data_IF_759831046023
#
_entry.id   IF_759831046023
#
_cell.length_a   1.000
_cell.length_b   1.000
_cell.length_c   1.000
_cell.angle_alpha   90.00
_cell.angle_beta   90.00
_cell.angle_gamma   90.00
#
_symmetry.space_group_name_H-M   'P 1'
#
loop_
_entity.id
_entity.type
_entity.pdbx_description
1 polymer ?
#
# COMPACT_ATOMS: atom_id res chain seq x y z
N UNK A 1 -23.76 15.64 15.77
CA UNK A 1 -23.89 14.04 15.81
C UNK A 1 -23.06 13.36 15.64
N UNK A 2 -22.68 13.02 17.29
CA UNK A 2 -22.37 11.87 17.31
C UNK A 2 -22.73 10.58 16.96
N UNK A 3 -22.07 9.69 15.90
CA UNK A 3 -23.00 8.57 15.73
C UNK A 3 -22.05 7.30 16.68
N UNK A 4 -22.72 7.07 17.25
CA UNK A 4 -22.43 6.26 18.82
C UNK A 4 -21.98 4.50 17.87
N UNK A 5 -21.19 4.42 17.54
CA UNK A 5 -20.61 3.14 16.64
C UNK A 5 -20.92 2.01 17.74
N UNK A 6 -21.93 1.69 17.73
CA UNK A 6 -22.33 0.31 18.37
C UNK A 6 -21.63 -0.90 17.44
N UNK A 7 -20.57 -1.72 18.03
CA UNK A 7 -20.04 -2.65 17.44
C UNK A 7 -20.90 -3.49 18.04
N UNK A 8 -21.14 -4.51 17.00
CA UNK A 8 -21.53 -5.71 17.48
C UNK A 8 -20.58 -6.87 17.54
N UNK A 9 -20.68 -7.81 18.59
CA UNK A 9 -19.96 -8.89 19.03
C UNK A 9 -19.30 -9.56 17.97
N UNK A 10 -20.07 -9.50 16.83
CA UNK A 10 -19.42 -10.31 15.38
C UNK A 10 -18.60 -9.32 14.86
N UNK A 11 -18.89 -7.88 14.59
CA UNK A 11 -18.05 -6.93 14.60
C UNK A 11 -16.46 -7.06 15.72
N UNK A 12 -16.58 -7.56 16.72
CA UNK A 12 -15.73 -6.89 17.21
C UNK A 12 -14.82 -8.17 17.25
N UNK A 13 -15.39 -9.63 16.93
CA UNK A 13 -14.56 -10.55 16.59
C UNK A 13 -13.84 -10.29 14.91
N UNK A 14 -14.21 -9.91 14.24
CA UNK A 14 -13.63 -9.65 12.83
C UNK A 14 -12.81 -8.89 13.30
N UNK A 15 -12.77 -7.58 13.95
CA UNK A 15 -11.48 -6.37 14.39
C UNK A 15 -10.66 -7.21 14.89
N UNK A 16 -11.08 -7.72 15.65
CA UNK A 16 -10.07 -8.39 16.72
C UNK A 16 -9.13 -9.21 15.71
N UNK A 17 -9.53 -10.13 14.71
CA UNK A 17 -8.87 -10.89 14.51
C UNK A 17 -8.12 -10.33 12.85
N UNK A 18 -8.66 -9.76 12.05
CA UNK A 18 -8.05 -9.17 11.39
C UNK A 18 -7.02 -7.84 11.66
N UNK A 19 -7.17 -7.06 13.17
CA UNK A 19 -6.15 -6.41 13.75
C UNK A 19 -5.05 -7.20 14.29
N UNK A 20 -5.09 -8.38 14.53
CA UNK A 20 -3.85 -9.37 15.30
C UNK A 20 -3.22 -9.96 14.21
N UNK A 21 -4.27 -10.35 13.19
CA UNK A 21 -3.58 -10.63 11.50
C UNK A 21 -2.27 -9.39 10.89
N UNK A 22 -3.32 -8.36 10.71
CA UNK A 22 -2.31 -7.20 10.22
C UNK A 22 -0.88 -7.03 11.27
N UNK A 23 -1.10 -6.82 12.74
CA UNK A 23 0.03 -6.44 13.45
C UNK A 23 0.80 -8.16 13.49
N UNK A 24 0.99 -9.24 13.23
CA UNK A 24 1.19 -10.28 13.41
C UNK A 24 2.43 -9.98 12.14
N UNK A 25 1.46 -9.68 10.65
CA UNK A 25 2.37 -9.78 9.46
C UNK A 25 3.36 -8.78 9.40
N UNK A 26 2.53 -7.26 9.87
CA UNK A 26 3.64 -6.26 9.77
C UNK A 26 4.70 -6.20 10.93
N UNK A 27 4.47 -6.87 12.06
CA UNK A 27 5.96 -7.22 12.54
C UNK A 27 7.28 -8.19 11.86
N UNK A 28 6.86 -8.89 11.25
CA UNK A 28 6.98 -10.00 10.88
C UNK A 28 7.75 -9.31 9.69
N UNK A 29 7.22 -8.56 8.79
CA UNK A 29 7.89 -7.65 7.55
C UNK A 29 8.55 -6.74 7.98
N UNK A 30 8.56 -6.35 8.65
CA UNK A 30 9.23 -4.84 9.34
C UNK A 30 10.85 -5.41 10.37
N UNK A 31 10.94 -6.66 10.50
CA UNK A 31 12.31 -7.67 10.93
C UNK A 31 13.25 -7.55 9.94
N UNK A 32 14.93 -6.89 10.06
CA UNK A 32 15.37 -7.06 9.39
C UNK A 32 15.40 -8.66 8.95
N UNK A 33 15.30 -9.92 9.46
CA UNK A 33 15.46 -10.96 9.27
C UNK A 33 14.53 -11.91 7.98
N UNK A 34 13.39 -10.70 7.90
CA UNK A 34 12.22 -10.85 6.65
C UNK A 34 13.20 -10.89 5.41
N UNK A 35 14.28 -10.08 5.16
CA UNK A 35 14.61 -9.77 4.02
C UNK A 35 15.64 -10.77 3.39
N UNK A 36 16.07 -11.62 4.30
CA UNK A 36 16.82 -12.86 4.11
C UNK A 36 15.95 -13.88 3.96
N UNK A 37 14.76 -13.92 3.99
CA UNK A 37 13.90 -14.91 3.29
C UNK A 37 13.62 -14.65 1.95
N UNK A 38 12.83 -15.87 1.32
CA UNK A 38 13.51 -16.05 -0.56
C UNK A 38 11.87 -14.89 -0.77
N UNK A 39 12.47 -14.56 -1.97
CA UNK A 39 11.63 -13.62 -2.84
C UNK A 39 10.47 -13.98 -2.91
N UNK A 40 9.93 -15.15 -3.34
CA UNK A 40 8.60 -15.65 -3.21
C UNK A 40 7.85 -15.69 -1.99
N UNK A 41 8.27 -16.08 -0.90
CA UNK A 41 7.61 -15.69 0.36
C UNK A 41 7.56 -14.48 0.72
N UNK A 42 8.78 -13.26 0.64
CA UNK A 42 8.20 -12.41 0.97
C UNK A 42 7.17 -11.89 0.17
N UNK A 43 7.33 -11.57 -1.49
CA UNK A 43 5.66 -11.35 -2.04
C UNK A 43 4.49 -11.93 -1.76
N UNK A 44 4.56 -12.98 -1.30
CA UNK A 44 3.65 -13.83 -0.48
C UNK A 44 2.55 -13.28 0.67
N UNK A 45 3.70 -12.61 1.60
CA UNK A 45 3.41 -11.96 2.61
C UNK A 45 3.02 -10.61 2.67
N UNK A 46 3.75 -10.19 1.81
CA UNK A 46 3.12 -8.40 1.12
C UNK A 46 1.83 -8.43 0.78
N UNK A 47 1.29 -9.58 -0.75
CA UNK A 47 0.40 -10.02 -0.79
C UNK A 47 -0.68 -10.22 0.37
N UNK A 48 -0.37 -10.82 1.55
CA UNK A 48 -1.54 -10.95 2.72
C UNK A 48 -1.46 -9.90 3.24
N UNK A 49 -0.31 -9.13 3.82
CA UNK A 49 -0.53 -7.55 4.63
C UNK A 49 -1.56 -6.97 3.94
N UNK A 50 -1.33 -6.32 2.54
CA UNK A 50 -2.54 -5.78 1.89
C UNK A 50 -3.80 -6.38 1.59
N UNK A 51 -4.28 -7.50 1.47
CA UNK A 51 -5.39 -8.08 1.00
C UNK A 51 -6.02 -8.19 2.81
N UNK A 52 -5.37 -7.74 3.93
CA UNK A 52 -5.90 -8.16 5.32
C UNK A 52 -6.32 -6.74 5.65
N UNK A 53 -5.01 -5.61 5.17
CA UNK A 53 -5.63 -4.24 5.35
C UNK A 53 -6.77 -3.51 4.20
N UNK A 54 -6.63 -4.20 3.50
CA UNK A 54 -7.83 -4.34 2.60
C UNK A 54 -9.33 -4.54 3.52
N UNK A 55 -9.54 -5.51 3.65
CA UNK A 55 -10.51 -5.83 4.58
C UNK A 55 -10.84 -5.04 5.57
N UNK A 56 -9.72 -4.80 6.43
CA UNK A 56 -10.11 -3.70 7.91
C UNK A 56 -10.68 -2.20 7.13
N UNK A 57 -10.11 -2.04 5.98
CA UNK A 57 -10.79 -0.84 5.17
C UNK A 57 -12.16 -1.10 4.52
N UNK A 58 -12.93 -1.88 4.47
CA UNK A 58 -14.02 -2.01 4.51
C UNK A 58 -15.31 -1.66 5.45
N UNK A 59 -14.93 -2.04 6.21
CA UNK A 59 -15.59 -1.65 8.04
C UNK A 59 -15.56 -0.24 7.72
N UNK A 60 -17.25 0.11 7.69
CA UNK A 60 -17.70 1.52 7.86
C UNK A 60 -17.43 2.40 8.85
N UNK A 61 -17.17 2.06 10.38
CA UNK A 61 -16.61 3.34 11.05
C UNK A 61 -14.65 3.87 10.56
N UNK A 62 -14.14 2.51 9.91
CA UNK A 62 -12.68 2.55 9.44
C UNK A 62 -13.10 3.94 8.33
N UNK A 63 -14.12 3.99 7.57
CA UNK A 63 -14.66 4.60 6.34
C UNK A 63 -14.75 6.25 6.80
N UNK A 64 -15.18 6.10 8.17
CA UNK A 64 -15.75 7.16 8.87
C UNK A 64 -14.18 8.04 9.38
N UNK A 65 -13.68 7.56 9.94
CA UNK A 65 -12.65 7.93 10.46
C UNK A 65 -11.63 8.21 9.30
N UNK A 66 -11.44 7.74 8.44
CA UNK A 66 -10.45 8.17 7.31
C UNK A 66 -11.49 9.84 6.25
N UNK A 67 -12.46 9.56 6.64
CA UNK A 67 -13.36 10.88 5.87
C UNK A 67 -12.95 12.37 6.95
N UNK A 68 -13.32 11.76 8.27
CA UNK A 68 -13.10 12.74 9.31
C UNK A 68 -11.82 13.25 9.17
N UNK A 69 -11.15 13.01 9.94
CA UNK A 69 -9.70 13.13 9.96
C UNK A 69 -8.94 13.03 8.75
N UNK A 70 -8.59 15.08 8.82
CA UNK A 70 -8.12 15.74 7.82
C UNK A 70 -6.83 14.62 7.36
N UNK A 71 -6.80 13.61 6.38
CA UNK A 71 -5.82 12.45 5.86
C UNK A 71 -4.93 12.99 6.70
N UNK A 72 -4.04 12.25 7.69
CA UNK A 72 -2.52 13.23 7.92
C UNK A 72 -1.70 13.40 6.65
N UNK A 73 -1.04 14.26 6.99
CA UNK A 73 -0.43 15.11 6.17
C UNK A 73 0.49 14.33 4.97
N UNK A 74 0.56 13.75 4.47
CA UNK A 74 0.87 12.93 3.28
C UNK A 74 0.27 13.73 2.18
N UNK A 75 1.55 14.64 1.48
CA UNK A 75 1.32 14.69 0.49
C UNK A 75 0.30 14.13 -0.89
N UNK A 76 -1.33 13.98 -1.41
CA UNK A 76 -1.35 13.56 -1.95
C UNK A 76 -0.78 12.32 -2.88
N UNK A 77 0.47 12.73 -3.53
CA UNK A 77 1.33 11.49 -3.68
C UNK A 77 1.69 10.03 -3.09
N UNK A 78 2.02 10.41 -2.26
CA UNK A 78 1.85 9.31 -1.13
C UNK A 78 1.06 8.12 -1.25
N UNK A 79 -0.49 8.79 -0.87
CA UNK A 79 -1.32 7.66 -1.29
C UNK A 79 -1.99 6.99 -2.38
N UNK A 80 -1.28 8.02 -3.82
CA UNK A 80 -1.58 7.15 -4.87
C UNK A 80 -0.32 6.50 -5.33
N UNK A 81 0.42 6.68 -4.78
CA UNK A 81 1.53 5.67 -4.44
C UNK A 81 1.10 4.11 -4.44
N UNK A 82 0.83 4.52 -2.64
CA UNK A 82 0.52 3.18 -1.79
C UNK A 82 -0.75 2.73 -2.78
N UNK A 83 -1.67 3.08 -3.33
CA UNK A 83 -2.70 2.47 -4.33
C UNK A 83 -2.23 2.15 -5.29
N UNK A 84 -1.20 2.69 -6.23
CA UNK A 84 -0.07 2.57 -7.32
C UNK A 84 0.56 0.60 -7.25
N UNK A 85 1.20 0.98 -5.93
CA UNK A 85 1.68 -0.26 -5.40
C UNK A 85 0.88 -1.11 -5.27
N UNK A 86 -0.30 -1.39 -4.65
CA UNK A 86 -1.21 -1.96 -4.16
C UNK A 86 -1.80 -2.86 -4.96
N UNK A 87 -2.29 -1.63 -6.45
CA UNK A 87 -2.83 -2.13 -7.55
C UNK A 87 -2.12 -3.02 -8.55
N UNK A 88 -0.86 -2.86 -8.30
CA UNK A 88 0.04 -3.44 -8.66
C UNK A 88 0.44 -4.61 -8.43
N UNK A 89 0.25 -5.12 -6.96
CA UNK A 89 0.85 -6.40 -6.43
C UNK A 89 -0.54 -6.80 -6.34
N UNK A 90 -1.64 -6.69 -6.18
CA UNK A 90 -3.33 -7.25 -6.63
C UNK A 90 -3.44 -7.46 -7.99
N UNK A 91 -3.79 -6.80 -8.73
CA UNK A 91 -4.39 -7.01 -10.11
C UNK A 91 -3.32 -7.93 -10.89
N UNK A 92 -1.59 -8.22 -10.93
CA UNK A 92 -1.29 -8.88 -11.28
C UNK A 92 -0.25 -9.81 -10.55
N UNK A 93 -1.23 -11.43 -9.88
CA UNK A 93 -0.97 -11.81 -8.99
C UNK A 93 0.06 -13.32 -9.79
N UNK A 94 0.31 -13.18 -11.16
CA UNK A 94 1.14 -14.15 -11.44
C UNK A 94 2.35 -13.37 -11.63
N UNK A 95 2.69 -13.27 -11.23
CA UNK A 95 4.63 -12.92 -10.49
C UNK A 95 4.82 -13.25 -8.91
N UNK A 96 6.40 -14.32 -8.83
CA UNK A 96 6.75 -14.84 -7.98
C UNK A 96 7.67 -13.97 -7.00
N UNK A 97 8.42 -12.72 -8.00
CA UNK A 97 9.43 -11.75 -7.03
C UNK A 97 8.77 -10.52 -7.42
N UNK A 98 8.79 -9.52 -6.50
CA UNK A 98 8.59 -8.12 -7.16
C UNK A 98 9.35 -7.53 -7.85
N UNK A 99 10.75 -8.09 -7.87
CA UNK A 99 11.85 -7.37 -9.28
C UNK A 99 11.30 -7.84 -10.84
N UNK A 100 10.17 -8.81 -10.33
CA UNK A 100 9.42 -9.40 -12.00
C UNK A 100 7.83 -8.66 -12.65
N UNK A 101 7.73 -7.85 -11.29
CA UNK A 101 6.14 -7.52 -11.17
C UNK A 101 6.45 -6.03 -12.64
N UNK A 102 5.71 -6.26 -13.81
CA UNK A 102 6.16 -5.71 -14.63
C UNK A 102 4.56 -5.13 -15.12
N UNK A 103 4.49 -4.35 -15.53
CA UNK A 103 3.08 -3.98 -16.20
C UNK A 103 3.00 -3.37 -18.09
N UNK A 104 1.90 -3.00 -18.86
CA UNK A 104 2.22 -2.66 -20.24
C UNK A 104 0.80 -1.68 -20.12
N UNK A 105 0.85 -0.29 -21.21
CA UNK A 105 -0.62 0.10 -20.89
C UNK A 105 -1.83 -0.44 -21.44
N UNK A 106 -1.40 -1.60 -22.43
CA UNK A 106 -2.66 -1.93 -22.99
C UNK A 106 -3.06 -2.87 -21.50
N UNK A 107 -1.85 -3.79 -21.51
CA UNK A 107 -2.43 -5.04 -20.22
C UNK A 107 -3.00 -4.14 -19.06
N UNK A 108 -3.22 -2.77 -18.88
CA UNK A 108 -3.12 -2.03 -17.47
C UNK A 108 -5.12 -1.81 -17.84
N UNK A 109 -5.30 -1.49 -19.19
CA UNK A 109 -6.43 -1.29 -19.57
C UNK A 109 -7.05 -2.39 -20.65
N UNK A 110 -7.07 -3.83 -20.17
CA UNK A 110 -7.58 -4.85 -21.12
C UNK A 110 -8.90 -4.77 -21.03
N UNK A 111 -9.56 -4.62 -19.74
CA UNK A 111 -11.10 -4.80 -19.84
C UNK A 111 -11.58 -3.38 -19.28
N UNK A 112 -11.05 -2.30 -19.88
CA UNK A 112 -11.72 -1.26 -19.43
C UNK A 112 -11.05 -0.07 -21.03
N UNK A 113 -12.50 0.34 -21.30
CA UNK A 113 -12.21 1.63 -22.50
C UNK A 113 -11.89 2.82 -22.04
N UNK A 114 -11.94 3.15 -20.52
CA UNK A 114 -11.66 4.32 -20.06
C UNK A 114 -10.23 3.89 -18.92
N UNK A 115 -9.40 5.15 -18.77
CA UNK A 115 -7.97 5.19 -18.13
C UNK A 115 -8.19 4.23 -16.80
N UNK A 116 -7.60 3.25 -16.55
CA UNK A 116 -7.74 2.72 -15.01
C UNK A 116 -7.11 3.80 -14.79
N UNK A 117 -6.96 3.07 -13.03
CA UNK A 117 -6.21 4.27 -11.64
C UNK A 117 -4.35 3.98 -11.98
N UNK A 118 -4.13 2.71 -12.59
CA UNK A 118 -2.87 2.66 -12.66
C UNK A 118 -2.13 3.36 -14.10
N UNK A 119 -2.87 3.53 -15.05
CA UNK A 119 -2.82 4.05 -16.26
C UNK A 119 -2.57 5.33 -16.12
N UNK A 120 -3.80 5.88 -15.14
CA UNK A 120 -3.65 7.75 -14.66
C UNK A 120 -2.90 8.11 -14.11
N UNK A 121 -2.21 7.16 -13.14
CA UNK A 121 -1.21 7.30 -12.13
C UNK A 121 0.20 7.39 -12.89
N UNK A 122 0.40 6.73 -14.17
CA UNK A 122 1.88 6.49 -15.08
C UNK A 122 1.36 7.66 -16.03
N UNK A 123 0.45 8.00 -16.60
CA UNK A 123 0.34 8.97 -17.86
C UNK A 123 0.43 10.44 -16.49
N UNK A 124 0.43 10.61 -15.57
CA UNK A 124 0.23 11.76 -14.41
C UNK A 124 1.63 12.19 -14.14
N UNK A 125 2.57 10.89 -14.11
CA UNK A 125 4.19 11.20 -13.67
C UNK A 125 5.11 10.90 -14.40
N UNK A 126 5.08 10.34 -16.06
CA UNK A 126 5.46 10.13 -17.00
C UNK A 126 6.59 11.14 -17.01
N UNK A 127 7.68 11.21 -17.23
CA UNK A 127 8.83 11.99 -17.83
C UNK A 127 8.97 12.63 -15.85
N UNK A 128 8.43 12.76 -14.81
CA UNK A 128 8.99 13.71 -13.62
C UNK A 128 10.37 13.25 -13.45
N UNK A 129 10.34 14.00 -12.19
CA UNK A 129 11.81 13.66 -11.52
C UNK A 129 11.61 12.96 -10.47
N UNK A 130 12.76 12.20 -9.91
CA UNK A 130 13.07 11.69 -8.87
C UNK A 130 12.07 12.36 -7.44
N UNK A 131 11.08 11.41 -7.02
CA UNK A 131 10.51 11.95 -5.31
C UNK A 131 11.45 11.32 -4.57
N UNK A 132 12.23 11.86 -3.61
CA UNK A 132 12.50 11.47 -2.36
C UNK A 132 11.66 11.82 -1.02
N UNK A 133 11.32 10.47 -0.44
CA UNK A 133 10.07 10.73 0.73
C UNK A 133 10.80 10.31 2.16
N UNK A 134 10.90 11.18 2.93
CA UNK A 134 11.32 10.62 4.72
C UNK A 134 10.30 10.36 5.33
N UNK A 135 10.04 9.59 6.21
CA UNK A 135 9.22 9.49 7.52
C UNK A 135 9.71 9.03 8.23
N UNK A 136 9.65 9.64 9.34
CA UNK A 136 9.97 8.76 11.02
C UNK A 136 9.17 7.97 11.06
N UNK A 137 9.42 6.71 11.50
CA UNK A 137 9.04 5.82 11.79
C UNK A 137 8.66 5.71 13.30
N UNK A 138 7.92 6.01 14.21
CA UNK A 138 8.14 6.03 15.45
C UNK A 138 8.03 4.91 16.59
N UNK A 139 7.49 3.50 15.83
CA UNK A 139 7.54 2.62 16.61
C UNK A 139 9.33 2.17 16.93
N UNK A 140 9.84 1.73 15.52
CA UNK A 140 11.16 1.37 15.29
C UNK A 140 12.34 2.58 15.81
N UNK A 141 11.72 3.71 15.89
CA UNK A 141 12.62 4.82 16.04
C UNK A 141 13.94 5.00 14.87
N UNK A 142 13.47 5.13 13.94
CA UNK A 142 14.58 4.82 12.48
C UNK A 142 13.59 5.97 11.74
N UNK A 143 14.60 6.50 10.96
CA UNK A 143 14.32 7.31 9.56
C UNK A 143 14.56 6.25 8.49
N UNK A 144 13.23 6.40 7.77
CA UNK A 144 13.41 5.58 6.53
C UNK A 144 13.36 6.51 5.13
N UNK A 145 14.16 6.25 4.13
CA UNK A 145 14.18 7.28 3.01
C UNK A 145 13.69 6.27 1.86
N UNK A 146 13.11 6.87 0.86
CA UNK A 146 12.22 6.19 -0.49
C UNK A 146 12.54 7.20 -1.22
N UNK A 147 13.02 6.40 -2.44
CA UNK A 147 13.20 7.14 -3.38
C UNK A 147 12.10 6.49 -4.60
N UNK A 148 11.44 7.13 -5.26
CA UNK A 148 10.40 6.69 -6.17
C UNK A 148 11.01 7.70 -7.54
N UNK A 149 11.02 6.37 -8.58
CA UNK A 149 11.54 7.13 -9.96
C UNK A 149 10.41 7.07 -10.59
N UNK A 150 10.55 7.74 -12.12
CA UNK A 150 9.36 7.28 -12.89
C UNK A 150 9.61 6.94 -14.36
N UNK A 151 9.27 6.39 -15.33
CA UNK A 151 9.26 6.58 -16.44
C UNK A 151 9.53 7.53 -17.02
N UNK A 152 10.48 7.55 -17.85
CA UNK A 152 10.58 8.50 -19.31
C UNK A 152 9.89 8.55 -20.30
N UNK A 153 9.35 7.16 -20.33
CA UNK A 153 7.63 7.05 -21.37
C UNK A 153 7.14 6.07 -20.94
N UNK A 154 5.92 6.01 -21.03
CA UNK A 154 4.95 5.05 -20.62
C UNK A 154 3.99 5.07 -21.88
N UNK A 155 4.41 4.13 -22.78
CA UNK A 155 3.61 3.69 -24.15
C UNK A 155 3.00 2.22 -24.03
N UNK A 156 2.24 1.86 -25.01
CA UNK A 156 1.83 0.48 -25.60
C UNK A 156 3.14 -0.43 -25.51
N UNK A 157 4.35 0.03 -26.43
CA UNK A 157 5.07 -1.03 -26.38
C UNK A 157 6.45 -1.41 -25.52
N UNK A 158 6.42 -0.61 -24.10
CA UNK A 158 7.69 -0.79 -23.25
C UNK A 158 6.69 -1.31 -22.35
N UNK A 159 7.36 -2.53 -21.53
CA UNK A 159 7.63 -3.03 -20.03
C UNK A 159 8.08 -1.80 -18.66
N UNK A 160 6.95 -1.82 -17.96
CA UNK A 160 8.02 -0.71 -16.73
C UNK A 160 7.42 -2.13 -15.89
N UNK A 161 9.12 -2.10 -14.81
CA UNK A 161 8.82 -3.04 -13.89
C UNK A 161 8.58 -1.81 -12.66
N UNK A 162 8.24 -2.85 -11.54
CA UNK A 162 8.03 -2.03 -10.26
C UNK A 162 9.14 -1.47 -9.82
N UNK A 163 10.17 -2.91 -9.36
CA UNK A 163 11.60 -2.77 -9.17
C UNK A 163 11.81 -0.67 -10.42
N UNK A 164 11.83 -0.48 -10.87
CA UNK A 164 12.36 0.88 -11.86
C UNK A 164 11.49 1.43 -11.03
N UNK A 165 10.03 1.68 -10.16
CA UNK A 165 10.15 2.78 -9.68
C UNK A 165 10.20 3.14 -8.26
N UNK A 166 10.42 1.86 -7.52
CA UNK A 166 10.36 1.80 -6.34
C UNK A 166 11.17 0.28 -5.83
N UNK A 167 11.76 -0.09 -5.18
CA UNK A 167 13.12 -1.11 -4.62
C UNK A 167 11.79 -2.02 -3.60
N UNK A 168 11.69 -2.76 -3.77
CA UNK A 168 10.79 -4.15 -2.72
C UNK A 168 11.02 -3.33 -1.28
N UNK A 169 12.25 -3.39 -0.84
CA UNK A 169 12.41 -3.14 0.56
C UNK A 169 11.09 -2.07 1.25
N UNK A 170 12.12 -0.68 0.03
CA UNK A 170 11.58 0.87 0.15
C UNK A 170 10.41 1.06 0.23
N UNK A 171 9.51 0.08 -1.01
CA UNK A 171 8.02 0.00 -1.36
C UNK A 171 7.25 -0.71 0.04
N UNK A 172 7.53 -2.03 0.06
CA UNK A 172 6.63 -2.35 0.99
C UNK A 172 6.90 -1.63 2.86
N UNK A 173 7.80 -0.59 2.97
CA UNK A 173 8.24 -0.43 4.46
C UNK A 173 7.21 0.63 3.92
N UNK A 174 7.45 1.33 2.85
CA UNK A 174 6.27 2.85 2.59
C UNK A 174 5.02 2.16 3.22
N UNK A 175 4.32 1.52 2.07
CA UNK A 175 2.93 0.99 2.12
C UNK A 175 2.88 0.78 3.96
N UNK A 176 3.73 -0.27 4.51
CA UNK A 176 3.44 -0.85 5.86
C UNK A 176 2.98 0.31 6.64
N UNK A 177 3.86 1.25 6.58
CA UNK A 177 4.32 2.38 7.89
C UNK A 177 2.43 3.33 7.31
N UNK A 178 2.80 3.72 6.32
CA UNK A 178 1.26 4.07 6.30
C UNK A 178 -0.08 3.78 6.06
N UNK A 179 0.14 2.38 6.01
CA UNK A 179 -1.15 1.36 6.20
C UNK A 179 -1.12 1.57 8.30
N UNK A 180 0.06 1.22 9.04
CA UNK A 180 -0.17 1.40 9.98
C UNK A 180 -0.86 2.74 10.60
N UNK A 181 -0.28 3.40 10.56
CA UNK A 181 -0.59 4.72 10.98
C UNK A 181 -2.21 5.54 10.37
N UNK A 182 -2.68 4.66 8.99
CA UNK A 182 -3.83 4.64 9.02
C UNK A 182 -4.64 4.21 10.08
N UNK A 183 -4.94 2.77 10.71
CA UNK A 183 -5.04 1.86 11.25
C UNK A 183 -4.91 2.51 12.73
N UNK A 184 -3.73 2.83 13.47
CA UNK A 184 -4.25 3.68 14.36
C UNK A 184 -4.62 4.65 15.02
N UNK A 185 -4.81 5.27 13.82
CA UNK A 185 -5.49 6.67 13.83
C UNK A 185 -7.14 6.42 13.79
N UNK A 186 -7.41 5.11 13.54
CA UNK A 186 -8.56 4.86 13.98
C UNK A 186 -8.88 3.86 14.96
N UNK A 187 -7.74 3.63 16.41
CA UNK A 187 -8.07 3.40 17.25
C UNK A 187 -7.71 4.56 18.14
N UNK A 188 -7.30 5.53 18.46
CA UNK A 188 -7.67 6.43 18.69
C UNK A 188 -8.70 7.54 18.70
N UNK A 189 -9.68 7.08 17.63
CA UNK A 189 -11.07 7.66 17.24
C UNK A 189 -11.86 7.05 17.47
N UNK A 190 -11.92 5.42 18.28
CA UNK A 190 -12.79 4.88 18.87
C UNK A 190 -12.79 5.71 20.72
N UNK A 191 -12.24 6.34 21.33
CA UNK A 191 -12.05 6.49 22.51
C UNK A 191 -12.70 7.32 22.59
#
# INVERSE_FOLDING_TARGET
MSEQIHQTEIENEFLNIAYNRFYDLYEEIMDESFWNKDAKYRLFRVKEVFSVYFELLKYPPIKWVIGRERRPNFADVGMDLMKFVRNMVQHFPYFDSWDDIWIRKSLVNLYSARPQFIDKFLSKFEGHEELKYRFWEEKHKRLTYIKVTFPQEYSNDNKIYLKDILSEKEGIMFALILMYKILQSQVVSIK
#
